data_IF_354927763565
#
_entry.id   IF_354927763565
#
_cell.length_a   1.000
_cell.length_b   1.000
_cell.length_c   1.000
_cell.angle_alpha   90.00
_cell.angle_beta   90.00
_cell.angle_gamma   90.00
#
_symmetry.space_group_name_H-M   'P 1'
#
loop_
_entity.id
_entity.type
_entity.pdbx_description
1 polymer ?
#
# COMPACT_ATOMS: atom_id res chain seq x y z
N UNK A 1 -4.75 34.32 -32.47
CA UNK A 1 -3.90 33.46 -32.75
C UNK A 1 -4.56 32.42 -32.58
N UNK A 2 -4.08 31.24 -33.57
CA UNK A 2 -4.74 29.57 -34.02
C UNK A 2 -4.43 29.08 -32.51
N UNK A 3 -5.23 28.12 -32.31
CA UNK A 3 -5.17 27.21 -31.48
C UNK A 3 -4.83 25.71 -32.30
N UNK A 4 -3.70 24.80 -32.27
CA UNK A 4 -3.34 23.70 -33.19
C UNK A 4 -3.96 22.91 -32.24
N UNK A 5 -4.56 21.77 -32.73
CA UNK A 5 -4.96 20.52 -32.11
C UNK A 5 -3.80 19.46 -32.72
N UNK A 6 -2.81 18.76 -32.19
CA UNK A 6 -2.04 17.53 -32.32
C UNK A 6 -2.61 16.60 -32.36
N UNK A 7 -3.23 15.88 -33.68
CA UNK A 7 -4.05 14.38 -33.75
C UNK A 7 -2.61 13.56 -34.19
N UNK A 8 -2.60 12.16 -33.13
CA UNK A 8 -1.86 11.41 -33.86
C UNK A 8 -2.14 10.50 -34.45
N UNK A 9 -1.26 10.02 -35.58
CA UNK A 9 -1.72 8.63 -36.01
C UNK A 9 -1.69 7.07 -35.53
N UNK A 10 -2.54 6.47 -36.21
CA UNK A 10 -2.09 4.50 -35.69
C UNK A 10 -1.26 4.15 -36.21
N UNK A 11 -0.56 3.33 -35.65
CA UNK A 11 0.28 2.62 -36.58
C UNK A 11 -0.35 1.81 -37.52
N UNK A 12 0.15 1.24 -38.35
CA UNK A 12 0.15 0.13 -39.59
C UNK A 12 0.16 -1.29 -39.07
N UNK A 13 -0.54 -2.08 -39.85
CA UNK A 13 -0.40 -3.50 -39.14
C UNK A 13 1.05 -4.33 -39.90
N UNK A 14 1.68 -4.85 -39.20
CA UNK A 14 2.29 -5.78 -39.86
C UNK A 14 1.98 -7.10 -39.86
N UNK A 15 2.90 -8.29 -41.00
CA UNK A 15 2.01 -8.98 -41.26
C UNK A 15 1.77 -10.27 -40.32
N UNK A 16 1.23 -11.43 -40.03
CA UNK A 16 1.11 -12.46 -39.22
C UNK A 16 2.01 -13.35 -38.80
N UNK A 17 2.04 -13.60 -37.83
CA UNK A 17 2.50 -15.04 -36.82
C UNK A 17 1.88 -16.47 -37.63
N UNK A 18 2.90 -18.02 -38.07
CA UNK A 18 1.84 -18.97 -37.98
C UNK A 18 1.78 -19.41 -37.07
N UNK A 19 1.05 -19.86 -37.02
CA UNK A 19 0.48 -21.20 -35.85
C UNK A 19 0.93 -22.47 -35.64
N UNK A 20 1.09 -22.45 -34.03
CA UNK A 20 1.36 -23.38 -33.10
C UNK A 20 0.82 -24.69 -33.52
N UNK A 21 1.30 -25.77 -33.36
CA UNK A 21 0.65 -27.34 -33.34
C UNK A 21 0.08 -27.70 -32.14
N UNK A 22 -1.08 -27.80 -32.36
CA UNK A 22 -2.02 -29.10 -31.15
C UNK A 22 -1.14 -29.92 -30.97
N UNK A 23 -1.22 -30.19 -29.35
CA UNK A 23 -0.83 -30.69 -28.46
C UNK A 23 -2.50 -31.95 -28.26
N UNK A 24 -1.97 -32.92 -28.50
CA UNK A 24 -2.99 -34.47 -28.16
C UNK A 24 -3.75 -34.54 -27.07
N UNK A 25 -4.38 -34.06 -26.79
CA UNK A 25 -5.00 -34.54 -25.07
C UNK A 25 -5.42 -36.38 -25.79
N UNK A 26 -4.76 -36.41 -24.68
CA UNK A 26 -4.56 -38.44 -24.16
C UNK A 26 -5.94 -38.04 -22.80
N UNK A 27 -7.03 -38.89 -23.19
CA UNK A 27 -8.02 -39.26 -22.52
C UNK A 27 -7.42 -40.18 -21.50
N UNK A 28 -7.70 -39.81 -19.81
CA UNK A 28 -7.46 -41.57 -19.24
C UNK A 28 -9.22 -42.16 -18.98
N UNK A 29 -9.38 -43.22 -18.60
CA UNK A 29 -10.36 -43.50 -18.28
C UNK A 29 -10.56 -43.31 -17.25
N UNK A 30 -12.04 -42.68 -16.47
CA UNK A 30 -12.31 -43.16 -15.15
C UNK A 30 -13.23 -44.91 -14.95
N UNK A 31 -12.75 -45.02 -13.65
CA UNK A 31 -13.29 -46.25 -12.91
C UNK A 31 -13.65 -46.02 -11.99
N UNK A 32 -14.94 -46.13 -12.21
CA UNK A 32 -16.25 -45.44 -10.66
C UNK A 32 -16.15 -46.53 -9.92
N UNK A 33 -16.51 -47.01 -8.65
CA UNK A 33 -16.45 -47.98 -7.74
C UNK A 33 -17.90 -48.15 -7.37
N UNK A 34 -18.33 -49.72 -7.33
CA UNK A 34 -19.65 -50.04 -7.34
C UNK A 34 -20.47 -49.52 -5.74
N UNK A 35 -22.29 -49.71 -6.32
CA UNK A 35 -22.52 -48.87 -5.44
C UNK A 35 -22.93 -50.36 -4.20
N UNK A 36 -22.85 -49.69 -2.67
CA UNK A 36 -23.16 -49.96 -1.93
C UNK A 36 -24.47 -50.51 -1.09
N UNK A 37 -24.40 -51.93 -0.42
CA UNK A 37 -26.36 -52.51 -0.06
C UNK A 37 -27.29 -51.10 0.56
N UNK A 38 -28.71 -50.75 -0.11
CA UNK A 38 -29.31 -50.37 0.41
C UNK A 38 -30.22 -50.75 1.91
N UNK A 39 -29.99 -50.08 2.56
CA UNK A 39 -30.73 -50.45 3.50
C UNK A 39 -32.03 -49.73 4.01
N UNK A 40 -33.05 -50.61 4.09
CA UNK A 40 -34.56 -49.83 4.42
C UNK A 40 -35.03 -49.06 5.81
N UNK A 41 -35.65 -47.90 5.76
CA UNK A 41 -35.78 -47.59 6.36
C UNK A 41 -37.54 -47.69 7.28
N UNK A 42 -37.59 -47.90 8.07
CA UNK A 42 -38.61 -47.93 9.34
C UNK A 42 -38.34 -47.45 10.31
N UNK A 43 -40.28 -46.68 10.56
CA UNK A 43 -39.94 -45.66 11.37
C UNK A 43 -40.32 -46.34 12.98
N UNK A 44 -39.49 -45.71 14.47
CA UNK A 44 -39.58 -46.36 15.62
C UNK A 44 -40.08 -44.69 16.37
N UNK A 45 -41.23 -45.20 16.84
CA UNK A 45 -41.96 -44.17 17.59
C UNK A 45 -41.54 -43.63 18.68
N UNK A 46 -41.96 -42.60 18.53
CA UNK A 46 -41.74 -41.20 20.27
C UNK A 46 -41.07 -41.87 21.03
N UNK A 47 -40.23 -41.44 21.69
CA UNK A 47 -40.34 -41.29 23.61
C UNK A 47 -39.76 -39.83 23.63
N UNK A 48 -40.25 -39.17 24.36
CA UNK A 48 -40.08 -37.61 24.51
C UNK A 48 -38.75 -37.59 25.45
N UNK A 49 -37.85 -36.83 25.62
CA UNK A 49 -36.61 -36.55 26.37
C UNK A 49 -36.90 -34.99 26.48
N UNK A 50 -37.46 -34.74 27.73
CA UNK A 50 -36.97 -33.14 27.92
C UNK A 50 -35.46 -32.99 28.20
N UNK A 51 -35.01 -32.40 27.30
CA UNK A 51 -33.44 -31.66 27.06
C UNK A 51 -33.92 -30.33 27.87
N UNK A 52 -33.65 -30.23 28.68
CA UNK A 52 -33.64 -29.01 29.40
C UNK A 52 -32.69 -27.93 29.23
N UNK A 53 -33.33 -26.54 28.19
CA UNK A 53 -32.78 -25.76 27.69
C UNK A 53 -31.31 -25.17 28.30
N UNK A 54 -30.05 -25.75 28.17
CA UNK A 54 -29.46 -25.15 28.64
C UNK A 54 -28.95 -23.73 28.09
N UNK A 55 -29.51 -22.82 28.72
CA UNK A 55 -28.87 -21.55 27.60
C UNK A 55 -27.28 -21.35 28.25
N UNK A 56 -26.61 -21.44 27.61
CA UNK A 56 -25.61 -21.26 27.33
C UNK A 56 -25.49 -19.82 26.43
N UNK A 57 -25.49 -18.82 27.39
CA UNK A 57 -25.27 -17.59 27.54
C UNK A 57 -24.02 -17.42 26.64
N UNK A 58 -23.82 -17.19 25.88
CA UNK A 58 -23.37 -16.63 24.66
C UNK A 58 -22.27 -15.59 25.08
N UNK A 59 -21.22 -16.26 25.87
CA UNK A 59 -19.80 -14.95 26.62
C UNK A 59 -19.89 -14.17 25.67
N UNK A 60 -20.02 -12.48 25.94
CA UNK A 60 -20.07 -11.36 25.21
C UNK A 60 -18.03 -11.21 24.78
N UNK A 61 -18.12 -11.37 23.19
CA UNK A 61 -16.52 -10.97 22.70
C UNK A 61 -15.75 -10.67 23.97
N UNK A 62 -14.48 -10.34 24.71
CA UNK A 62 -13.83 -10.22 25.07
C UNK A 62 -13.61 -8.43 24.07
N UNK A 63 -13.42 -7.47 25.49
CA UNK A 63 -13.52 -5.75 24.88
C UNK A 63 -12.35 -6.00 24.09
N UNK A 64 -12.42 -5.72 22.57
CA UNK A 64 -11.41 -5.29 21.51
C UNK A 64 -10.39 -4.49 22.38
N UNK A 65 -8.76 -4.63 21.50
CA UNK A 65 -8.40 -3.55 21.84
C UNK A 65 -7.86 -2.42 21.07
N UNK A 66 -7.73 -1.59 21.39
CA UNK A 66 -7.99 0.14 20.49
C UNK A 66 -7.38 -0.04 19.47
N UNK A 67 -5.96 -0.80 19.47
CA UNK A 67 -4.95 -0.79 18.26
C UNK A 67 -6.41 -2.25 17.43
N UNK A 68 -6.30 -2.75 17.81
CA UNK A 68 -7.70 -3.59 16.59
C UNK A 68 -8.93 -3.07 15.87
N UNK A 69 -9.44 -1.66 17.00
CA UNK A 69 -10.59 -1.26 16.31
C UNK A 69 -9.81 -0.10 15.12
N UNK A 70 -8.53 0.29 15.29
CA UNK A 70 -7.82 1.43 14.39
C UNK A 70 -7.43 0.53 13.41
N UNK A 71 -6.92 -0.49 13.20
CA UNK A 71 -6.56 -1.79 11.95
C UNK A 71 -7.61 -1.83 11.58
N UNK A 72 -8.76 -2.41 12.11
CA UNK A 72 -10.06 -2.77 11.57
C UNK A 72 -10.34 -1.83 10.45
N UNK A 73 -10.26 -0.74 11.14
CA UNK A 73 -11.01 0.37 10.51
C UNK A 73 -10.20 0.78 9.37
N UNK A 74 -8.95 1.13 9.17
CA UNK A 74 -8.01 1.27 8.58
C UNK A 74 -8.11 0.34 7.48
N UNK A 75 -8.23 -0.85 7.62
CA UNK A 75 -8.18 -1.81 6.45
C UNK A 75 -9.20 -1.59 5.54
N UNK A 76 -10.75 -1.78 6.64
CA UNK A 76 -12.02 -1.29 5.44
C UNK A 76 -12.19 -0.20 4.79
N UNK A 77 -11.18 0.73 5.56
CA UNK A 77 -11.43 2.15 4.94
C UNK A 77 -10.41 1.90 3.14
N UNK A 78 -9.50 1.34 3.40
CA UNK A 78 -8.58 1.05 2.32
C UNK A 78 -9.06 0.17 1.38
N UNK A 79 -9.95 -0.82 1.73
CA UNK A 79 -10.30 -1.66 0.61
C UNK A 79 -11.84 -1.26 0.21
N UNK A 80 -12.15 0.14 0.86
CA UNK A 80 -13.73 0.67 0.21
C UNK A 80 -12.80 1.60 -1.03
N UNK A 81 -11.97 2.75 -0.68
CA UNK A 81 -11.56 3.45 -1.66
C UNK A 81 -10.79 2.40 -2.66
N UNK A 82 -9.70 1.50 -2.78
CA UNK A 82 -9.47 0.42 -3.04
C UNK A 82 -10.24 -0.10 -4.40
N UNK A 83 -10.86 -0.27 -3.85
CA UNK A 83 -12.63 -0.83 -4.89
C UNK A 83 -12.70 0.10 -5.90
N UNK A 84 -13.31 1.67 -5.24
CA UNK A 84 -13.27 2.49 -6.21
C UNK A 84 -12.37 2.81 -7.64
N UNK A 85 -11.25 2.90 -6.65
CA UNK A 85 -9.49 2.94 -7.68
C UNK A 85 -9.69 1.74 -8.73
N UNK A 86 -10.34 0.39 -8.20
CA UNK A 86 -9.98 -0.35 -9.08
C UNK A 86 -10.63 -0.96 -10.50
N UNK A 87 -12.32 -0.49 -9.64
CA UNK A 87 -13.56 -0.29 -10.89
C UNK A 87 -12.96 0.63 -11.94
N UNK A 88 -12.42 2.12 -11.41
CA UNK A 88 -12.51 3.30 -12.00
C UNK A 88 -10.66 2.77 -13.48
N UNK A 89 -10.01 2.51 -12.70
CA UNK A 89 -8.66 2.41 -13.40
C UNK A 89 -8.69 2.05 -14.89
N UNK A 90 -9.70 1.17 -15.25
CA UNK A 90 -9.56 1.12 -16.58
C UNK A 90 -10.29 2.00 -17.65
N UNK A 91 -11.45 3.29 -16.82
CA UNK A 91 -12.06 4.47 -17.19
C UNK A 91 -10.98 5.71 -18.15
N UNK A 92 -11.55 6.76 -18.35
CA UNK A 92 -11.51 7.82 -19.29
C UNK A 92 -10.94 8.77 -17.69
N UNK A 93 -10.09 9.36 -17.35
CA UNK A 93 -10.16 10.40 -16.32
C UNK A 93 -9.86 11.72 -16.41
N UNK A 94 -10.32 12.80 -15.98
CA UNK A 94 -10.94 13.64 -15.31
C UNK A 94 -9.49 14.28 -14.26
N UNK A 95 -8.47 14.38 -15.21
CA UNK A 95 -7.26 14.98 -14.82
C UNK A 95 -7.00 16.53 -14.76
N UNK A 96 -6.92 17.15 -13.07
CA UNK A 96 -6.42 18.43 -13.13
C UNK A 96 -5.30 18.89 -12.78
N UNK A 97 -4.99 19.72 -12.58
CA UNK A 97 -3.41 19.98 -12.38
C UNK A 97 -3.58 20.93 -11.36
N UNK A 98 -3.29 20.43 -10.12
CA UNK A 98 -2.25 21.00 -8.53
C UNK A 98 -1.16 21.90 -8.64
N UNK A 99 -0.58 21.61 -9.30
CA UNK A 99 0.74 22.45 -9.49
C UNK A 99 1.86 21.84 -10.68
N UNK A 100 3.09 22.44 -10.33
CA UNK A 100 3.92 21.13 -11.82
C UNK A 100 4.70 20.26 -10.96
N UNK A 101 3.86 19.37 -11.69
CA UNK A 101 4.41 17.44 -11.47
C UNK A 101 3.54 17.22 -10.33
N UNK A 102 1.93 17.84 -10.17
CA UNK A 102 0.85 17.31 -8.93
C UNK A 102 0.07 17.61 -9.73
N UNK A 103 -0.79 16.26 -9.96
CA UNK A 103 -1.94 16.03 -10.53
C UNK A 103 -3.03 15.20 -9.30
N UNK A 104 -4.56 15.34 -10.10
CA UNK A 104 -5.35 14.81 -9.13
C UNK A 104 -6.57 14.36 -10.35
N UNK A 105 -7.33 13.35 -10.25
CA UNK A 105 -8.51 12.88 -10.53
C UNK A 105 -9.33 12.55 -9.79
N UNK A 106 -10.48 12.54 -10.63
CA UNK A 106 -11.97 12.32 -9.92
C UNK A 106 -11.90 10.70 -9.25
N UNK A 107 -11.05 10.13 -9.27
CA UNK A 107 -10.58 9.04 -8.17
C UNK A 107 -10.04 9.21 -7.34
N UNK A 108 -9.49 10.19 -7.05
CA UNK A 108 -8.71 10.46 -5.94
C UNK A 108 -9.76 10.91 -4.85
N UNK A 109 -10.81 11.84 -5.55
CA UNK A 109 -11.63 12.72 -4.29
C UNK A 109 -12.59 11.51 -4.16
N UNK A 110 -13.17 10.51 -4.54
CA UNK A 110 -13.74 9.41 -4.63
C UNK A 110 -13.55 8.39 -3.05
N UNK A 111 -11.95 7.97 -3.96
CA UNK A 111 -11.44 7.42 -2.60
C UNK A 111 -11.71 7.98 -1.07
N UNK A 112 -11.16 9.15 -1.26
CA UNK A 112 -11.04 10.26 -0.22
C UNK A 112 -12.49 9.83 0.66
N UNK A 113 -13.42 10.61 0.24
CA UNK A 113 -14.57 10.78 0.53
C UNK A 113 -15.04 9.84 0.61
N UNK A 114 -14.84 8.04 0.28
CA UNK A 114 -14.83 6.20 0.90
C UNK A 114 -14.11 6.37 2.24
N UNK A 115 -12.74 6.74 2.06
CA UNK A 115 -12.04 6.97 3.28
C UNK A 115 -12.73 7.75 4.77
N UNK A 116 -12.68 8.82 4.14
CA UNK A 116 -13.79 9.67 5.37
C UNK A 116 -14.55 9.18 5.85
N UNK A 117 -15.66 8.41 5.31
CA UNK A 117 -17.01 7.98 5.73
C UNK A 117 -16.48 6.90 6.59
N UNK A 118 -15.65 5.86 6.47
CA UNK A 118 -15.25 4.71 7.22
C UNK A 118 -14.81 5.49 8.68
N UNK A 119 -13.89 6.16 8.38
CA UNK A 119 -13.05 6.62 9.14
C UNK A 119 -13.85 7.57 10.60
N UNK A 120 -14.77 8.51 9.78
CA UNK A 120 -15.67 8.52 10.92
C UNK A 120 -17.21 8.16 11.74
N UNK A 121 -17.58 7.34 10.79
CA UNK A 121 -18.20 6.25 11.48
C UNK A 121 -17.82 5.96 12.90
N UNK A 122 -16.53 5.56 12.86
CA UNK A 122 -16.64 5.06 13.95
C UNK A 122 -15.82 5.77 14.82
N UNK A 123 -14.46 6.83 14.34
CA UNK A 123 -14.00 7.50 15.47
C UNK A 123 -14.11 9.35 14.98
N UNK A 124 -15.42 9.79 15.25
CA UNK A 124 -16.15 11.07 14.86
C UNK A 124 -14.95 12.08 15.40
N UNK A 125 -14.70 11.65 16.81
CA UNK A 125 -13.70 13.02 16.95
C UNK A 125 -12.22 12.75 17.02
N UNK A 126 -11.72 11.79 16.28
CA UNK A 126 -10.38 11.89 15.51
C UNK A 126 -10.10 13.05 14.44
N UNK A 127 -9.10 13.34 14.81
CA UNK A 127 -8.68 14.02 13.40
C UNK A 127 -8.09 13.45 11.79
N UNK A 128 -8.31 14.25 10.80
CA UNK A 128 -7.77 13.32 9.79
C UNK A 128 -6.87 14.63 8.79
N UNK A 129 -5.72 14.10 8.35
CA UNK A 129 -4.81 15.14 7.63
C UNK A 129 -4.91 13.88 6.18
N UNK A 130 -5.39 14.37 5.41
CA UNK A 130 -5.60 14.00 3.86
C UNK A 130 -4.96 14.74 2.66
N UNK A 131 -4.66 13.86 1.74
CA UNK A 131 -3.96 15.25 0.49
C UNK A 131 -4.66 15.62 0.40
N UNK A 132 -5.54 15.41 -0.35
CA UNK A 132 -7.15 16.15 -1.20
C UNK A 132 -7.87 17.29 -0.29
N UNK A 133 -7.85 16.52 1.26
CA UNK A 133 -8.18 17.92 2.36
C UNK A 133 -7.32 19.05 2.19
N UNK A 134 -7.32 20.24 1.59
CA UNK A 134 -7.03 21.15 2.30
C UNK A 134 -6.36 22.01 3.19
N UNK A 135 -6.94 21.13 4.37
CA UNK A 135 -6.55 21.56 6.23
C UNK A 135 -7.10 20.18 6.63
N UNK A 136 -6.04 19.71 7.98
CA UNK A 136 -7.14 18.74 9.08
C UNK A 136 -7.88 19.10 9.14
N UNK A 137 -8.68 18.03 9.12
CA UNK A 137 -10.20 17.90 9.46
C UNK A 137 -10.34 17.46 11.16
N UNK A 138 -11.18 18.11 12.19
CA UNK A 138 -11.54 17.69 12.99
C UNK A 138 -10.80 18.81 14.22
N UNK A 139 -11.40 18.65 15.36
CA UNK A 139 -11.22 19.25 16.44
C UNK A 139 -9.72 19.37 16.58
N UNK A 140 -8.94 20.59 17.01
CA UNK A 140 -7.32 20.85 17.60
C UNK A 140 -7.46 20.19 19.14
N UNK A 141 -6.21 19.16 18.84
CA UNK A 141 -6.09 18.68 20.33
C UNK A 141 -6.61 17.11 20.61
N UNK A 142 -6.89 16.33 19.50
CA UNK A 142 -7.63 15.17 19.47
C UNK A 142 -6.29 13.84 19.80
N UNK A 143 -6.37 13.19 20.34
CA UNK A 143 -5.85 12.20 20.80
C UNK A 143 -5.15 11.51 19.98
N UNK A 144 -5.65 11.65 18.82
CA UNK A 144 -5.49 10.38 17.36
C UNK A 144 -5.57 11.28 15.79
N UNK A 145 -4.82 11.39 15.17
CA UNK A 145 -4.82 11.60 14.19
C UNK A 145 -5.02 10.51 12.81
N UNK A 146 -5.65 10.82 11.54
CA UNK A 146 -5.63 9.65 10.88
C UNK A 146 -4.41 10.34 9.77
N UNK A 147 -3.62 9.86 8.94
CA UNK A 147 -2.72 10.42 7.99
C UNK A 147 -3.22 9.54 7.01
N UNK A 148 -4.19 10.20 5.82
CA UNK A 148 -4.23 9.33 4.81
C UNK A 148 -4.13 9.83 3.59
N UNK A 149 -3.34 9.10 2.61
CA UNK A 149 -2.86 9.08 1.15
C UNK A 149 -4.69 7.97 0.09
N UNK A 150 -5.17 9.10 -0.06
CA UNK A 150 -6.60 7.64 -1.21
C UNK A 150 -5.93 7.37 -2.24
N UNK A 151 -4.68 8.42 -3.11
CA UNK A 151 -4.53 7.46 -4.06
C UNK A 151 -2.57 7.79 -4.44
N UNK A 152 -1.84 7.44 -3.56
CA UNK A 152 -0.31 7.33 -3.88
C UNK A 152 -0.22 6.57 -5.26
N UNK A 153 0.57 7.33 -6.24
CA UNK A 153 0.76 6.91 -7.53
C UNK A 153 -0.01 7.61 -8.54
N UNK A 154 -0.81 8.59 -8.21
CA UNK A 154 -1.98 9.47 -9.30
C UNK A 154 -1.26 9.61 -10.45
N UNK A 155 -0.11 9.71 -10.89
CA UNK A 155 0.50 9.91 -12.30
C UNK A 155 0.65 8.88 -13.08
N UNK A 156 0.99 7.72 -12.11
CA UNK A 156 0.76 6.36 -12.50
C UNK A 156 -0.50 5.49 -12.91
N UNK A 157 -1.88 5.91 -12.42
CA UNK A 157 -3.34 5.96 -12.50
C UNK A 157 -3.77 6.37 -13.32
N UNK A 158 -3.68 8.12 -13.56
CA UNK A 158 -4.09 8.30 -14.89
C UNK A 158 -3.23 8.24 -16.13
N UNK A 159 -2.13 7.55 -16.52
CA UNK A 159 -1.79 6.84 -17.41
C UNK A 159 -1.96 5.50 -17.53
N UNK A 160 -2.57 4.50 -16.45
CA UNK A 160 -2.81 3.06 -16.71
C UNK A 160 -1.51 2.15 -16.80
N UNK A 161 -0.80 3.03 -15.73
CA UNK A 161 0.40 2.07 -15.33
C UNK A 161 0.18 1.32 -13.95
N UNK A 162 0.01 0.07 -13.71
CA UNK A 162 -0.54 -0.57 -12.37
C UNK A 162 0.35 -0.59 -11.44
N UNK A 163 0.64 0.56 -10.60
CA UNK A 163 1.67 0.74 -9.81
C UNK A 163 1.27 2.28 -8.73
N UNK A 164 -0.23 1.47 -8.41
CA UNK A 164 -0.63 2.96 -7.11
C UNK A 164 -0.89 1.93 -6.21
N UNK A 165 -1.37 2.81 -4.87
CA UNK A 165 -1.72 2.39 -3.65
C UNK A 165 -3.01 3.29 -2.69
N UNK A 166 -3.52 2.77 -1.76
CA UNK A 166 -3.91 3.61 -0.42
C UNK A 166 -3.24 3.57 0.76
N UNK A 167 -2.98 4.80 1.07
CA UNK A 167 -2.14 4.83 1.93
C UNK A 167 -3.02 5.25 3.35
N UNK A 168 -3.18 5.02 4.37
CA UNK A 168 -3.74 4.96 5.71
C UNK A 168 -2.89 4.42 7.03
N UNK A 169 -2.41 5.55 7.78
CA UNK A 169 -2.12 5.60 9.07
C UNK A 169 -2.55 6.27 10.15
N UNK A 170 -2.63 6.03 11.48
CA UNK A 170 -2.89 6.39 13.00
C UNK A 170 -1.79 6.83 13.39
N UNK A 171 -1.69 8.32 13.97
CA UNK A 171 -0.39 8.49 14.84
C UNK A 171 -1.61 8.83 16.04
N UNK A 172 -1.27 8.47 17.27
CA UNK A 172 -1.70 8.78 18.72
C UNK A 172 -0.53 9.55 19.34
N UNK A 173 -0.88 10.46 20.24
CA UNK A 173 0.25 11.21 21.06
C UNK A 173 1.82 11.27 20.25
N UNK A 174 1.97 11.72 18.62
CA UNK A 174 3.00 11.64 18.06
C UNK A 174 4.12 10.54 17.78
N UNK A 175 2.89 9.19 17.98
CA UNK A 175 3.43 8.03 17.51
C UNK A 175 2.61 7.28 16.65
N UNK A 176 3.06 6.86 15.71
CA UNK A 176 2.45 5.57 14.87
C UNK A 176 2.22 4.37 15.32
N UNK A 177 0.90 3.98 15.53
CA UNK A 177 0.16 3.12 15.99
C UNK A 177 -0.08 2.42 15.02
N UNK A 178 -0.75 2.60 13.89
CA UNK A 178 -1.25 1.60 12.83
C UNK A 178 -1.03 2.25 11.46
N UNK A 179 -0.16 0.94 10.28
CA UNK A 179 -0.14 1.57 8.65
C UNK A 179 -0.40 0.61 8.21
N UNK A 180 -1.26 1.21 7.08
CA UNK A 180 -1.94 0.11 6.08
C UNK A 180 -1.57 0.96 4.88
N UNK A 181 -1.60 -0.10 4.00
CA UNK A 181 -1.02 0.31 2.40
C UNK A 181 -1.53 -1.10 1.67
N UNK A 182 -2.81 -0.50 0.76
CA UNK A 182 -3.59 -1.61 -0.27
C UNK A 182 -3.35 -1.18 -1.82
N UNK A 183 -2.81 -2.02 -2.27
CA UNK A 183 -2.59 -2.07 -3.80
C UNK A 183 -4.21 -2.91 -4.58
N UNK A 184 -4.72 -2.08 -4.99
CA UNK A 184 -5.97 -2.73 -4.81
C UNK A 184 -5.86 -3.64 -6.56
N UNK A 185 -5.31 -3.86 -7.54
CA UNK A 185 -5.56 -5.10 -8.71
C UNK A 185 -4.85 -6.13 -8.54
N UNK A 186 -3.52 -6.09 -7.52
CA UNK A 186 -3.08 -7.14 -7.25
C UNK A 186 -3.48 -7.95 -5.90
N UNK A 187 -4.78 -6.92 -5.18
CA UNK A 187 -4.75 -6.72 -3.82
C UNK A 187 -3.99 -7.28 -2.65
N UNK A 188 -3.25 -6.73 -2.65
CA UNK A 188 -1.98 -6.93 -1.37
C UNK A 188 -2.40 -5.85 -0.47
N UNK A 189 -2.26 -6.20 0.75
CA UNK A 189 -2.73 -5.52 1.71
C UNK A 189 -1.59 -5.83 2.69
N UNK A 190 -0.63 -4.67 2.67
CA UNK A 190 0.58 -4.36 3.68
C UNK A 190 -0.54 -3.63 5.01
N UNK A 191 -0.12 -4.20 5.96
CA UNK A 191 -0.40 -3.49 7.60
C UNK A 191 0.57 -3.99 8.40
N UNK A 192 0.81 -3.04 9.22
CA UNK A 192 1.34 -3.20 10.57
C UNK A 192 0.69 -2.44 11.72
N UNK A 193 0.53 -2.94 13.11
CA UNK A 193 0.51 -2.11 14.63
C UNK A 193 1.88 -2.24 14.86
N UNK A 194 2.37 -1.09 16.17
CA UNK A 194 3.08 -0.65 16.76
C UNK A 194 3.47 -2.00 17.38
N UNK A 195 5.02 -2.54 17.77
CA UNK A 195 5.55 -3.48 18.15
C UNK A 195 4.73 -5.05 18.03
N UNK A 196 3.76 -5.17 17.36
CA UNK A 196 3.16 -6.49 16.68
C UNK A 196 3.70 -7.27 15.06
N UNK A 197 4.81 -6.32 14.70
CA UNK A 197 5.27 -6.41 13.67
C UNK A 197 4.32 -6.54 12.37
N UNK A 198 5.11 -6.25 10.90
CA UNK A 198 4.40 -5.75 9.41
C UNK A 198 3.93 -7.57 8.49
N UNK A 199 2.59 -6.87 8.20
CA UNK A 199 2.14 -8.20 7.27
C UNK A 199 1.99 -8.05 5.76
N UNK A 200 1.76 -9.30 5.02
CA UNK A 200 1.40 -8.35 3.94
C UNK A 200 0.24 -9.76 3.49
N UNK A 201 -1.04 -9.21 3.55
CA UNK A 201 -1.92 -10.57 3.24
C UNK A 201 -1.72 -11.19 4.86
N UNK A 202 -2.39 -11.37 6.08
CA UNK A 202 -2.44 -11.75 7.06
C UNK A 202 -0.76 -12.54 7.07
N UNK A 203 0.34 -12.76 6.57
CA UNK A 203 1.43 -13.46 6.35
C UNK A 203 2.26 -11.97 6.89
N UNK A 204 2.97 -12.57 7.75
CA UNK A 204 4.38 -11.51 8.45
C UNK A 204 5.25 -11.87 7.34
N UNK A 205 5.87 -10.44 7.23
CA UNK A 205 6.87 -10.21 6.54
C UNK A 205 7.96 -9.45 6.97
N UNK A 206 9.37 -9.38 6.63
CA UNK A 206 10.41 -9.22 6.98
C UNK A 206 10.87 -8.52 5.82
N UNK A 207 11.82 -7.30 6.29
CA UNK A 207 13.29 -6.52 5.08
C UNK A 207 14.21 -7.31 4.78
N UNK A 208 15.02 -7.58 3.75
CA UNK A 208 15.54 -8.41 2.89
C UNK A 208 17.03 -8.49 4.31
N UNK A 209 17.60 -9.37 3.55
CA UNK A 209 18.96 -9.89 4.04
C UNK A 209 20.09 -9.13 3.21
N UNK A 210 20.03 -8.88 2.13
CA UNK A 210 20.96 -8.03 1.89
C UNK A 210 22.01 -7.54 2.13
N UNK A 211 23.28 -7.62 1.65
CA UNK A 211 24.44 -7.24 2.92
C UNK A 211 25.12 -6.53 2.08
N UNK A 212 24.97 -5.76 0.70
CA UNK A 212 26.06 -5.34 0.29
C UNK A 212 25.52 -4.30 -0.72
N UNK A 213 26.30 -3.12 -0.96
CA UNK A 213 25.50 -1.97 -1.59
C UNK A 213 25.10 -2.92 -3.00
N UNK A 214 26.46 -2.92 -3.85
CA UNK A 214 26.86 -3.73 -4.84
C UNK A 214 25.52 -4.76 -5.39
N UNK A 215 24.83 -5.35 -4.33
CA UNK A 215 23.74 -6.08 -4.12
C UNK A 215 22.14 -5.93 -4.28
N UNK A 216 22.41 -4.37 -3.75
CA UNK A 216 20.87 -3.33 -3.35
C UNK A 216 19.84 -3.12 -4.81
N UNK A 217 18.68 -3.28 -4.26
CA UNK A 217 17.75 -2.55 -4.86
C UNK A 217 16.88 -1.77 -4.66
N UNK A 218 17.67 -0.56 -4.96
CA UNK A 218 16.77 0.75 -4.29
C UNK A 218 16.06 1.64 -5.22
N UNK A 219 14.85 2.53 -4.31
CA UNK A 219 13.72 2.97 -5.00
C UNK A 219 14.25 3.80 -4.67
N UNK A 220 14.42 4.88 -6.12
CA UNK A 220 14.90 6.09 -6.05
C UNK A 220 13.66 7.00 -6.40
N UNK A 221 13.10 7.62 -5.38
CA UNK A 221 12.35 8.78 -5.38
C UNK A 221 12.60 10.12 -6.58
N UNK A 222 11.61 10.76 -7.01
CA UNK A 222 11.45 12.21 -8.34
C UNK A 222 10.85 13.41 -7.23
N UNK A 223 11.66 14.36 -6.60
CA UNK A 223 10.52 14.74 -6.03
C UNK A 223 9.47 16.51 -6.69
N UNK A 224 9.02 16.58 -7.05
CA UNK A 224 8.04 17.73 -7.88
C UNK A 224 8.60 18.82 -7.88
N UNK A 225 9.44 19.65 -6.05
CA UNK A 225 10.11 21.21 -6.69
C UNK A 225 11.44 20.96 -7.62
N UNK A 226 12.07 22.12 -7.95
CA UNK A 226 12.90 21.92 -8.77
C UNK A 226 14.54 21.79 -8.14
N UNK A 227 14.31 22.34 -6.54
CA UNK A 227 15.45 22.03 -5.66
C UNK A 227 15.55 20.82 -5.40
N UNK A 228 14.65 19.92 -4.74
CA UNK A 228 14.62 18.59 -4.16
C UNK A 228 14.45 17.32 -5.40
N UNK A 229 14.69 17.84 -6.66
CA UNK A 229 14.93 17.28 -7.92
C UNK A 229 16.37 16.98 -8.30
N UNK A 230 16.66 18.43 -8.02
CA UNK A 230 18.39 18.31 -8.57
C UNK A 230 19.25 17.38 -6.79
N UNK A 231 18.54 17.71 -5.93
CA UNK A 231 18.97 16.55 -4.72
C UNK A 231 19.07 15.19 -4.99
N UNK A 232 17.84 15.01 -5.88
CA UNK A 232 17.36 13.41 -6.77
C UNK A 232 18.39 13.01 -7.53
N UNK A 233 18.80 14.10 -8.39
CA UNK A 233 20.06 14.08 -9.66
C UNK A 233 21.27 13.63 -8.99
N UNK A 234 22.04 14.89 -8.06
CA UNK A 234 23.25 13.65 -7.55
C UNK A 234 23.35 12.85 -6.82
N UNK A 235 22.15 12.36 -6.36
CA UNK A 235 21.87 11.24 -5.28
C UNK A 235 22.31 10.03 -6.40
N UNK A 236 21.08 10.23 -7.46
CA UNK A 236 21.28 9.23 -8.65
C UNK A 236 22.57 8.69 -9.12
N UNK A 237 23.50 10.07 -9.40
CA UNK A 237 24.69 10.30 -9.66
C UNK A 237 25.74 9.39 -8.84
N UNK A 238 25.25 9.82 -7.24
CA UNK A 238 26.34 8.28 -5.99
C UNK A 238 25.74 7.44 -5.77
N UNK A 239 24.70 7.40 -5.96
CA UNK A 239 24.64 5.92 -6.07
C UNK A 239 24.36 4.86 -7.78
N UNK A 240 24.67 5.13 -8.66
CA UNK A 240 24.85 4.89 -9.87
C UNK A 240 25.90 3.92 -9.34
N UNK A 241 27.16 3.86 -9.32
CA UNK A 241 28.08 2.70 -9.28
C UNK A 241 27.92 2.32 -8.09
N UNK A 242 27.53 2.48 -6.99
CA UNK A 242 27.41 2.06 -6.16
C UNK A 242 26.75 0.52 -5.83
N UNK A 243 24.86 0.58 -6.36
CA UNK A 243 24.34 0.11 -5.91
C UNK A 243 24.24 -1.15 -7.32
N UNK A 244 23.38 -2.11 -6.66
CA UNK A 244 23.09 -3.44 -7.85
C UNK A 244 21.98 -2.65 -9.13
N UNK A 245 20.98 -2.48 -8.77
CA UNK A 245 19.86 -1.79 -9.54
C UNK A 245 19.15 -0.70 -8.95
N UNK A 246 18.57 0.21 -9.25
CA UNK A 246 17.58 1.29 -9.25
C UNK A 246 16.16 1.12 -10.22
N UNK A 247 15.32 1.29 -9.16
CA UNK A 247 13.78 1.52 -9.32
C UNK A 247 13.00 2.91 -9.17
N UNK A 248 12.35 3.31 -9.88
CA UNK A 248 11.53 4.47 -10.19
C UNK A 248 9.92 3.77 -10.00
N UNK A 249 9.29 3.41 -8.85
CA UNK A 249 7.96 3.00 -8.73
C UNK A 249 6.73 3.91 -9.27
N UNK A 250 7.06 5.58 -8.65
CA UNK A 250 6.43 6.15 -8.90
C UNK A 250 4.91 6.63 -7.69
N UNK A 251 5.42 5.61 -6.44
CA UNK A 251 4.09 5.39 -5.69
C UNK A 251 5.53 5.41 -4.39
N UNK A 252 5.12 6.24 -3.65
CA UNK A 252 6.17 6.11 -2.48
C UNK A 252 5.82 5.70 -1.15
N UNK A 253 4.13 4.90 -1.14
CA UNK A 253 3.89 4.09 0.06
C UNK A 253 4.23 2.92 -0.55
N UNK A 254 3.79 2.73 -1.74
CA UNK A 254 4.21 1.59 -1.79
C UNK A 254 5.96 1.29 -2.14
N UNK A 255 6.69 1.82 -2.80
CA UNK A 255 7.97 1.82 -2.14
C UNK A 255 8.59 1.29 -0.83
N UNK A 256 8.01 1.71 0.12
CA UNK A 256 8.31 1.80 1.34
C UNK A 256 7.73 0.08 1.86
N UNK A 257 6.60 -0.10 1.79
CA UNK A 257 5.69 -1.61 1.70
C UNK A 257 6.90 -2.39 0.65
N UNK A 258 7.17 -2.18 -0.42
CA UNK A 258 8.50 -3.17 -1.31
C UNK A 258 9.27 -3.56 -0.05
N UNK A 259 10.27 -2.15 0.15
CA UNK A 259 11.37 -2.39 1.36
C UNK A 259 10.52 -3.09 2.66
N UNK A 260 9.52 -3.01 3.18
CA UNK A 260 8.80 -3.88 4.62
C UNK A 260 8.74 -5.44 4.19
N UNK A 261 8.66 -5.81 2.65
CA UNK A 261 8.39 -7.21 2.54
C UNK A 261 9.33 -7.44 1.94
N UNK A 262 10.63 -7.05 1.88
CA UNK A 262 12.17 -7.04 1.52
C UNK A 262 12.47 -7.92 0.31
N UNK A 263 11.36 -7.41 -0.81
CA UNK A 263 11.06 -7.51 -2.15
C UNK A 263 12.24 -5.95 -2.72
N UNK A 264 12.10 -4.87 -1.90
CA UNK A 264 13.67 -3.81 -2.53
C UNK A 264 14.44 -3.73 -0.79
N UNK A 265 15.30 -3.13 -1.19
CA UNK A 265 16.71 -3.29 0.07
C UNK A 265 16.86 -1.64 0.15
N UNK A 266 16.43 -1.08 -0.33
CA UNK A 266 15.98 0.68 0.14
C UNK A 266 14.94 0.91 -0.44
N UNK A 267 15.15 2.34 0.04
CA UNK A 267 14.04 3.70 -0.48
C UNK A 267 14.41 5.67 0.09
N UNK A 268 14.60 5.75 -1.38
CA UNK A 268 15.31 7.30 -0.51
C UNK A 268 14.40 8.16 -1.82
N UNK A 269 13.82 9.26 -0.84
CA UNK A 269 12.89 10.22 -1.40
C UNK A 269 13.20 11.50 -1.05
N UNK A 270 13.49 12.54 -1.87
CA UNK A 270 14.13 14.14 -0.85
C UNK A 270 12.96 15.32 -0.74
N UNK A 271 11.78 14.86 -1.53
CA UNK A 271 10.66 15.36 -0.78
C UNK A 271 9.55 14.68 -1.09
N UNK A 272 8.45 14.48 0.18
CA UNK A 272 7.19 14.11 0.84
C UNK A 272 6.47 14.46 1.29
N UNK A 273 5.29 14.44 1.46
CA UNK A 273 4.25 14.84 2.52
C UNK A 273 4.11 13.63 3.59
N UNK A 274 3.44 14.02 4.87
CA UNK A 274 3.30 13.17 5.83
C UNK A 274 2.45 11.94 5.31
N UNK A 275 1.52 11.74 4.29
CA UNK A 275 0.88 10.74 4.44
C UNK A 275 1.21 9.74 2.62
N UNK A 276 2.54 10.33 2.40
CA UNK A 276 2.57 9.46 1.16
C UNK A 276 4.08 8.34 2.61
N UNK A 277 4.15 8.86 3.64
CA UNK A 277 5.90 7.81 4.46
C UNK A 277 4.70 7.19 5.57
N UNK A 278 3.71 8.13 6.53
CA UNK A 278 3.51 7.68 7.27
C UNK A 278 3.05 5.73 7.52
N UNK A 279 2.10 5.33 6.81
CA UNK A 279 1.62 4.25 7.09
C UNK A 279 3.70 3.22 6.41
N UNK A 280 3.83 3.51 5.45
CA UNK A 280 5.08 2.67 4.83
C UNK A 280 6.51 2.81 5.68
N UNK A 281 6.79 3.92 6.53
CA UNK A 281 7.69 4.04 7.76
C UNK A 281 7.48 2.68 8.96
N UNK A 282 6.16 2.94 9.43
CA UNK A 282 5.45 1.93 10.20
C UNK A 282 5.96 0.47 9.70
N UNK A 283 5.21 0.46 8.61
CA UNK A 283 5.83 -0.94 7.98
C UNK A 283 7.22 -0.90 7.96
N UNK A 284 7.77 -0.42 7.71
CA UNK A 284 9.90 -1.06 7.54
C UNK A 284 10.09 -1.09 8.86
N UNK A 285 9.65 -0.27 10.03
CA UNK A 285 10.46 -0.45 11.02
C UNK A 285 9.67 -1.21 12.17
N UNK A 286 8.48 -2.08 11.57
CA UNK A 286 7.88 -3.24 12.23
C UNK A 286 7.80 -4.68 11.39
N UNK A 287 8.89 -4.48 10.16
CA UNK A 287 9.39 -5.31 9.09
C UNK A 287 11.16 -5.75 9.74
N UNK A 288 11.61 -4.97 11.07
CA UNK A 288 12.85 -4.90 11.11
C UNK A 288 13.86 -3.90 10.41
N UNK A 289 13.61 -3.19 9.73
CA UNK A 289 13.85 -1.86 8.69
C UNK A 289 14.37 -0.84 9.78
N UNK A 290 15.29 -0.06 9.14
CA UNK A 290 15.62 1.51 9.74
C UNK A 290 14.95 2.46 8.45
N UNK A 291 14.63 3.57 9.26
CA UNK A 291 13.81 4.72 8.31
C UNK A 291 14.88 6.07 9.26
N UNK A 292 15.25 6.66 8.79
CA UNK A 292 16.15 7.48 9.12
C UNK A 292 16.02 9.29 7.90
N UNK A 293 16.19 10.28 8.59
CA UNK A 293 16.50 11.17 7.79
C UNK A 293 17.55 11.28 6.71
N UNK A 294 17.29 11.54 5.40
CA UNK A 294 19.23 11.03 4.57
C UNK A 294 20.43 11.62 5.25
N UNK A 295 20.60 12.23 6.07
CA UNK A 295 21.84 12.86 6.65
C UNK A 295 21.92 11.68 7.98
N UNK A 296 21.76 10.16 7.96
CA UNK A 296 20.92 9.47 9.35
C UNK A 296 20.25 10.18 10.51
N UNK A 297 19.88 11.38 10.55
CA UNK A 297 19.34 11.75 11.77
C UNK A 297 17.88 11.20 12.17
N UNK A 298 17.30 11.57 13.04
CA UNK A 298 16.07 10.67 13.18
C UNK A 298 14.96 11.39 12.46
N UNK A 299 14.10 10.62 11.92
CA UNK A 299 12.53 10.49 11.23
C UNK A 299 11.45 10.98 11.77
N UNK A 300 10.52 11.82 11.41
CA UNK A 300 9.89 12.28 11.96
C UNK A 300 8.40 12.45 10.92
N UNK A 301 7.08 12.88 11.22
CA UNK A 301 6.18 12.77 10.39
C UNK A 301 6.51 14.38 10.01
N UNK A 302 6.99 15.45 10.48
CA UNK A 302 7.40 16.53 9.46
C UNK A 302 8.33 16.50 8.43
N UNK A 303 9.39 15.34 8.38
CA UNK A 303 10.71 15.42 8.07
C UNK A 303 10.74 15.63 6.76
N UNK A 304 9.49 15.50 5.81
CA UNK A 304 9.55 16.03 4.07
C UNK A 304 10.39 15.08 3.55
N UNK A 305 11.75 14.60 4.28
CA UNK A 305 12.37 13.36 3.52
C UNK A 305 12.35 12.02 4.04
N UNK A 306 12.76 11.06 3.48
CA UNK A 306 12.80 9.54 3.70
C UNK A 306 14.04 9.24 3.19
N UNK A 307 14.99 8.07 4.10
CA UNK A 307 15.43 6.89 3.83
C UNK A 307 15.25 6.14 4.16
N UNK A 308 14.99 4.85 3.59
CA UNK A 308 14.35 3.60 4.66
C UNK A 308 15.29 2.38 3.86
N UNK A 309 15.35 1.43 4.93
CA UNK A 309 16.45 0.33 4.14
C UNK A 309 15.98 -0.99 5.14
N UNK A 310 16.73 -1.73 4.76
CA UNK A 310 16.63 -3.14 5.45
C UNK A 310 17.45 -3.14 6.95
N UNK A 311 18.41 -2.06 7.21
CA UNK A 311 18.88 -1.96 7.74
C UNK A 311 20.42 -2.18 7.85
N UNK A 312 20.56 -3.15 7.40
CA UNK A 312 22.60 -3.48 7.09
C UNK A 312 23.00 -3.00 6.17
N UNK A 313 22.55 -2.08 5.13
CA UNK A 313 22.73 -1.20 3.90
C UNK A 313 22.83 0.42 4.59
N UNK A 314 22.07 0.26 5.20
CA UNK A 314 21.35 1.38 5.65
C UNK A 314 22.83 2.71 6.06
N UNK A 315 23.72 2.62 7.00
CA UNK A 315 25.25 3.16 6.75
C UNK A 315 25.50 3.38 5.88
N UNK A 316 25.74 2.57 5.01
CA UNK A 316 26.48 3.38 3.68
C UNK A 316 25.65 3.63 2.95
N UNK A 317 24.43 3.78 2.81
CA UNK A 317 23.41 4.49 1.83
C UNK A 317 23.70 5.93 2.60
N UNK A 318 23.92 6.22 3.95
CA UNK A 318 23.44 7.32 4.01
C UNK A 318 25.27 8.28 4.12
N UNK A 319 26.12 7.27 4.28
CA UNK A 319 27.46 8.01 3.90
C UNK A 319 27.64 8.41 2.18
N UNK A 320 26.67 7.86 1.28
CA UNK A 320 26.51 8.29 -0.02
C UNK A 320 25.80 9.50 0.00
N UNK A 321 24.54 9.53 0.32
CA UNK A 321 23.82 10.49 0.45
C UNK A 321 23.61 11.78 1.25
N UNK A 322 24.04 11.76 2.22
CA UNK A 322 24.25 13.17 3.23
C UNK A 322 24.83 14.14 2.52
N UNK A 323 26.26 14.07 1.95
CA UNK A 323 26.96 14.98 0.72
C UNK A 323 26.28 15.34 0.09
N UNK A 324 24.75 15.18 -0.27
CA UNK A 324 24.20 16.03 -1.80
C UNK A 324 22.66 16.55 -1.44
N UNK A 325 22.38 16.09 0.27
CA UNK A 325 21.15 17.10 0.63
C UNK A 325 21.57 18.81 0.87
#
# INVERSE_FOLDING_TARGET
MSAARQRFARPSKGPGRPPLPRARHRTRPSTRPPPGPTRSWRPKSDQARQAQGSHRSRAAAPPRRWEELLLETAVAAARAAGQILRERFAQPHEVSSKGPRDIVTEADLLAQEAILAQIRARFPEHQILSEEARHSLGAAGAPCRWVVDPLDGTTNYARGIPCFCVSIAVECQGKLQVGVVYEPLGDRLFHAVRGEGAYLNGRRVHVSGCARLIDTLLDLGWARSPQARDISTRAASALGPAIGSARTMGSAALGLAAVAAGWEDAFFHPELAPWDMAAGVLLVREAGGTVTLPNGGPWDLSSGMCLASNGTVHRALVELIAPHM
#
